data_IF_859133835917
#
_entry.id   IF_859133835917
#
_cell.length_a   1.000
_cell.length_b   1.000
_cell.length_c   1.000
_cell.angle_alpha   90.00
_cell.angle_beta   90.00
_cell.angle_gamma   90.00
#
_symmetry.space_group_name_H-M   'P 1'
#
loop_
_entity.id
_entity.type
_entity.pdbx_description
1 polymer ?
#
# COMPACT_ATOMS: atom_id res chain seq x y z
N UNK A 1 7.01 1.54 -5.28
CA UNK A 1 7.02 2.75 -6.24
C UNK A 1 8.94 2.32 -6.47
N UNK A 2 9.47 3.85 -5.54
CA UNK A 2 10.64 3.28 -5.58
C UNK A 2 11.52 2.36 -5.76
N UNK A 3 11.60 1.27 -5.18
CA UNK A 3 12.72 -0.05 -5.56
C UNK A 3 12.08 -0.36 -7.01
N UNK A 4 10.73 -0.07 -7.45
CA UNK A 4 10.08 -0.58 -9.08
C UNK A 4 10.96 0.39 -9.85
N UNK A 5 11.45 2.02 -9.61
CA UNK A 5 12.10 2.92 -10.68
C UNK A 5 13.44 2.67 -10.27
N UNK A 6 13.63 2.04 -9.03
CA UNK A 6 15.48 1.54 -9.00
C UNK A 6 15.76 0.35 -9.55
N UNK A 7 14.58 -0.97 -9.80
CA UNK A 7 14.80 -2.17 -10.58
C UNK A 7 15.06 -1.46 -11.77
N UNK A 8 14.18 -0.46 -12.73
CA UNK A 8 13.70 0.18 -13.89
C UNK A 8 14.83 0.76 -14.67
N UNK A 9 14.96 1.25 -13.73
CA UNK A 9 16.57 2.18 -14.01
C UNK A 9 17.73 1.86 -13.54
N UNK A 10 18.32 0.78 -12.95
CA UNK A 10 18.91 -0.12 -12.74
C UNK A 10 20.59 -0.02 -13.23
N UNK A 11 20.58 0.00 -14.61
CA UNK A 11 21.44 0.05 -15.56
C UNK A 11 21.45 1.39 -16.39
N UNK A 12 20.64 2.48 -15.53
CA UNK A 12 20.81 3.80 -16.21
C UNK A 12 21.82 4.99 -15.26
N UNK A 13 22.81 5.36 -16.29
CA UNK A 13 23.55 6.26 -15.41
C UNK A 13 22.78 7.27 -14.71
N UNK A 14 23.64 7.64 -13.90
CA UNK A 14 22.85 9.23 -12.83
C UNK A 14 23.27 10.18 -13.57
N UNK A 15 21.91 11.13 -13.93
CA UNK A 15 21.80 12.20 -14.67
C UNK A 15 21.15 11.79 -16.50
N UNK A 16 21.03 10.55 -16.31
CA UNK A 16 20.34 10.33 -17.67
C UNK A 16 18.59 10.08 -17.89
N UNK A 17 18.40 9.77 -16.17
CA UNK A 17 16.90 9.88 -16.24
C UNK A 17 16.18 10.99 -16.06
N UNK A 18 15.46 11.50 -17.00
CA UNK A 18 14.75 12.45 -16.83
C UNK A 18 13.42 12.44 -15.80
N UNK A 19 12.93 13.71 -15.12
CA UNK A 19 11.20 13.74 -14.60
C UNK A 19 10.66 12.97 -15.24
N UNK A 20 10.66 13.39 -16.72
CA UNK A 20 9.43 12.74 -17.29
C UNK A 20 9.66 11.26 -17.74
N UNK A 21 10.96 10.57 -17.74
CA UNK A 21 11.26 9.22 -17.72
C UNK A 21 10.43 8.44 -16.76
N UNK A 22 10.81 9.13 -15.12
CA UNK A 22 10.17 8.48 -14.13
C UNK A 22 8.41 8.74 -13.81
N UNK A 23 8.04 9.76 -14.59
CA UNK A 23 6.70 9.99 -14.36
C UNK A 23 5.69 9.01 -15.67
N UNK A 24 6.38 8.39 -16.40
CA UNK A 24 5.85 7.75 -17.64
C UNK A 24 6.07 6.27 -16.81
N UNK A 25 7.18 6.16 -16.68
CA UNK A 25 7.21 4.68 -16.12
C UNK A 25 6.24 4.64 -14.39
N UNK A 26 5.90 5.51 -13.50
CA UNK A 26 5.17 5.50 -12.59
C UNK A 26 3.79 5.48 -13.03
N UNK A 27 3.54 5.91 -14.31
CA UNK A 27 2.00 5.81 -14.69
C UNK A 27 1.68 4.24 -15.90
N UNK A 28 2.99 3.20 -15.64
CA UNK A 28 3.15 2.30 -16.62
C UNK A 28 2.43 1.37 -16.47
N UNK A 29 1.73 0.14 -16.89
CA UNK A 29 1.09 -1.42 -16.37
C UNK A 29 2.34 -1.89 -15.89
N UNK A 30 3.21 -1.62 -16.37
CA UNK A 30 4.74 -2.25 -15.44
C UNK A 30 4.34 -1.90 -13.58
N UNK A 31 4.31 -1.16 -13.64
CA UNK A 31 4.27 -0.86 -12.05
C UNK A 31 3.09 -1.22 -11.17
N UNK A 32 2.27 -1.20 -11.98
CA UNK A 32 1.04 -1.74 -11.09
C UNK A 32 1.42 -3.99 -11.32
N UNK A 33 1.63 -4.36 -12.59
CA UNK A 33 2.05 -5.65 -12.26
C UNK A 33 3.13 -6.32 -11.31
N UNK A 34 4.30 -5.07 -11.31
CA UNK A 34 5.58 -5.24 -9.86
C UNK A 34 4.28 -4.97 -8.81
N UNK A 35 4.05 -4.27 -8.36
CA UNK A 35 3.20 -4.03 -7.39
C UNK A 35 2.10 -4.82 -6.88
N UNK A 36 1.45 -5.74 -8.00
CA UNK A 36 1.00 -6.77 -7.81
C UNK A 36 1.58 -8.43 -7.47
N UNK A 37 2.57 -8.22 -8.05
CA UNK A 37 3.65 -9.06 -8.12
C UNK A 37 4.39 -9.35 -6.54
N UNK A 38 5.10 -8.17 -6.57
CA UNK A 38 5.86 -7.73 -4.84
C UNK A 38 4.84 -7.74 -4.05
N UNK A 39 3.60 -7.97 -3.86
CA UNK A 39 2.26 -7.43 -3.06
C UNK A 39 2.93 -6.27 -2.61
N UNK A 40 3.06 -5.18 -3.01
CA UNK A 40 3.90 -3.83 -2.19
C UNK A 40 2.81 -2.52 -2.82
N UNK A 41 2.34 -1.87 -1.13
CA UNK A 41 1.35 -0.82 -1.69
C UNK A 41 -0.09 -0.70 -1.48
N UNK A 42 0.03 -2.32 -1.53
CA UNK A 42 -1.92 -2.04 -1.61
C UNK A 42 -2.38 -2.99 -0.46
N UNK A 43 -2.75 -2.49 0.74
CA UNK A 43 -3.15 -3.13 1.82
C UNK A 43 -4.07 -3.96 1.84
N UNK A 44 -4.26 -4.80 1.46
CA UNK A 44 -5.69 -6.28 1.82
C UNK A 44 -5.00 -7.08 2.61
N UNK A 45 -6.27 -8.20 2.99
CA UNK A 45 -6.15 -9.72 3.63
C UNK A 45 -4.76 -10.29 2.72
N UNK A 46 -5.52 -10.46 1.75
CA UNK A 46 -4.66 -11.50 0.71
C UNK A 46 -3.26 -11.04 0.53
N UNK A 47 -3.08 -9.96 0.22
CA UNK A 47 -1.55 -9.72 0.41
C UNK A 47 -0.69 -9.52 1.61
N UNK A 48 -1.70 -9.65 2.68
CA UNK A 48 -0.91 -10.13 4.10
C UNK A 48 -1.03 -11.11 4.31
N UNK A 49 -1.68 -12.11 4.01
CA UNK A 49 -1.69 -14.02 4.01
C UNK A 49 -0.27 -14.40 2.57
N UNK A 50 0.01 -13.61 2.12
CA UNK A 50 1.13 -13.96 1.10
C UNK A 50 2.35 -13.65 1.95
N UNK A 51 2.46 -12.48 2.40
CA UNK A 51 3.62 -12.45 3.23
C UNK A 51 3.61 -12.75 4.25
N UNK A 52 2.69 -13.46 4.64
CA UNK A 52 3.01 -14.76 6.20
C UNK A 52 4.09 -15.48 5.68
N UNK A 53 3.08 -16.02 4.22
CA UNK A 53 3.68 -17.53 3.50
C UNK A 53 5.23 -17.33 3.42
N UNK A 54 5.51 -16.05 2.73
CA UNK A 54 6.63 -15.70 2.04
C UNK A 54 7.83 -15.67 3.34
N UNK A 55 7.56 -15.19 4.52
CA UNK A 55 8.29 -15.06 5.72
C UNK A 55 8.35 -16.31 6.64
N UNK A 56 7.08 -17.40 7.00
CA UNK A 56 6.64 -18.23 7.59
C UNK A 56 6.67 -17.69 8.68
N UNK A 57 5.56 -16.35 8.99
CA UNK A 57 4.95 -15.78 10.02
C UNK A 57 4.48 -16.70 10.44
N UNK A 58 4.76 -16.03 12.50
CA UNK A 58 3.95 -17.60 12.75
C UNK A 58 2.49 -16.88 13.22
N UNK A 59 1.57 -17.92 13.66
CA UNK A 59 0.23 -17.42 13.32
C UNK A 59 -0.15 -15.86 14.97
N UNK A 60 0.76 -16.03 16.06
CA UNK A 60 0.98 -14.74 16.41
C UNK A 60 1.21 -13.25 16.14
N UNK A 61 2.78 -13.43 15.20
CA UNK A 61 2.80 -12.44 14.57
C UNK A 61 2.03 -11.96 13.09
N UNK A 62 1.34 -12.96 13.18
CA UNK A 62 -0.16 -12.53 11.62
C UNK A 62 -0.80 -12.05 12.45
N UNK A 63 -1.43 -12.10 13.20
CA UNK A 63 -2.47 -11.84 14.41
C UNK A 63 -1.99 -10.41 14.44
N UNK A 64 -0.61 -9.90 15.35
CA UNK A 64 -0.56 -8.97 15.36
C UNK A 64 -0.16 -7.64 14.62
N UNK A 65 0.53 -8.38 13.20
CA UNK A 65 0.53 -7.51 11.84
C UNK A 65 -1.31 -6.83 11.78
N UNK A 66 -1.72 -8.28 11.65
CA UNK A 66 -3.05 -7.47 11.12
C UNK A 66 -3.95 -6.82 12.13
N UNK A 67 -3.58 -6.95 13.68
CA UNK A 67 -4.41 -6.51 14.62
C UNK A 67 -3.71 -4.66 14.44
N UNK A 68 -2.26 -4.23 14.11
CA UNK A 68 -1.60 -2.84 13.56
C UNK A 68 -2.61 -2.37 12.47
N UNK A 69 -2.84 -2.84 11.67
CA UNK A 69 -3.63 -2.47 10.42
C UNK A 69 -4.47 -2.14 10.69
N UNK A 70 -5.52 -2.73 11.37
CA UNK A 70 -6.95 -2.56 12.06
C UNK A 70 -7.38 -1.28 13.29
N UNK A 71 -6.18 -1.37 14.01
CA UNK A 71 -5.81 -0.04 14.95
C UNK A 71 -5.79 1.11 13.80
N UNK A 72 -4.88 1.17 13.23
CA UNK A 72 -4.71 2.51 12.05
C UNK A 72 -5.43 2.35 11.43
N UNK A 73 -6.30 1.63 10.49
CA UNK A 73 -7.75 1.90 9.91
C UNK A 73 -8.87 2.44 10.75
N UNK A 74 -8.82 2.07 12.06
CA UNK A 74 -10.25 2.50 12.80
C UNK A 74 -9.80 3.98 12.98
N UNK A 75 -8.79 4.76 12.69
CA UNK A 75 -7.88 6.42 13.01
C UNK A 75 -7.33 6.80 14.69
N UNK A 76 -7.17 5.45 15.02
CA UNK A 76 -6.41 5.48 16.40
C UNK A 76 -5.22 6.15 16.16
N UNK A 77 -4.34 7.13 16.83
CA UNK A 77 -3.04 7.24 16.88
C UNK A 77 -2.53 6.35 17.68
N UNK A 78 -1.13 5.48 16.27
CA UNK A 78 -0.16 4.42 16.76
C UNK A 78 0.95 5.24 16.18
N UNK A 79 1.73 4.93 17.37
CA UNK A 79 3.14 4.96 17.43
C UNK A 79 4.01 4.01 16.55
N UNK A 80 4.62 3.74 16.56
CA UNK A 80 5.94 2.70 16.20
C UNK A 80 6.51 1.36 17.08
N UNK A 81 6.42 2.69 18.24
CA UNK A 81 7.27 2.31 19.19
C UNK A 81 6.04 1.23 20.42
N UNK A 82 4.76 1.41 20.26
CA UNK A 82 3.84 0.89 20.86
C UNK A 82 3.35 0.02 20.96
N UNK A 83 3.97 -0.94 19.40
CA UNK A 83 3.69 -2.09 19.33
C UNK A 83 4.77 -2.99 19.43
N UNK A 84 4.28 -4.34 20.06
CA UNK A 84 5.23 -5.26 20.34
C UNK A 84 6.76 -5.69 19.47
N UNK A 85 7.85 -4.95 19.77
CA UNK A 85 9.01 -5.18 18.92
C UNK A 85 9.62 -6.53 18.44
N UNK A 86 8.72 -7.26 17.99
CA UNK A 86 9.68 -8.10 17.01
C UNK A 86 9.56 -7.55 16.01
N UNK A 87 10.60 -7.13 15.87
CA UNK A 87 11.32 -6.11 15.43
C UNK A 87 11.02 -6.21 13.52
N UNK A 88 10.50 -7.34 13.28
CA UNK A 88 9.67 -8.13 11.89
C UNK A 88 8.18 -6.99 12.09
N UNK A 89 7.69 -6.77 12.72
CA UNK A 89 6.07 -6.30 12.76
C UNK A 89 5.93 -4.69 12.01
N UNK A 90 6.83 -4.25 12.81
CA UNK A 90 6.81 -2.47 12.37
C UNK A 90 7.69 -2.60 10.72
N UNK A 91 8.93 -3.69 10.69
CA UNK A 91 9.56 -3.76 9.39
C UNK A 91 8.86 -4.14 8.22
N UNK A 92 8.21 -5.29 8.62
CA UNK A 92 7.44 -5.86 7.33
C UNK A 92 6.24 -4.90 6.94
N UNK A 93 5.27 -3.93 8.03
CA UNK A 93 4.66 -3.44 7.68
C UNK A 93 5.08 -1.88 6.74
N UNK A 94 5.76 -1.49 6.94
CA UNK A 94 6.26 -0.31 5.69
C UNK A 94 7.28 -0.96 4.82
N UNK A 95 8.28 -2.40 5.01
CA UNK A 95 8.73 -3.37 3.42
C UNK A 95 8.22 -3.29 2.58
N UNK A 96 6.72 -3.44 3.20
CA UNK A 96 5.41 -4.05 2.06
C UNK A 96 4.84 -2.41 1.53
N UNK A 97 4.27 -1.59 2.41
CA UNK A 97 4.28 -0.41 2.14
C UNK A 97 2.38 -0.44 2.49
N UNK A 98 2.25 -1.55 3.60
CA UNK A 98 0.92 -1.32 3.85
C UNK A 98 0.41 -0.58 5.00
N UNK A 99 1.88 0.51 5.99
CA UNK A 99 1.84 1.39 6.46
C UNK A 99 2.99 1.93 6.22
N UNK A 100 2.96 3.15 6.60
CA UNK A 100 4.83 4.23 6.62
C UNK A 100 4.58 4.99 7.85
N UNK A 101 5.85 4.81 8.49
CA UNK A 101 6.06 6.13 9.07
C UNK A 101 6.54 6.92 9.29
N UNK A 102 5.61 8.04 9.50
CA UNK A 102 6.10 9.64 9.64
C UNK A 102 7.29 9.93 10.16
N UNK A 103 7.24 11.21 10.28
CA UNK A 103 8.77 11.85 10.87
C UNK A 103 8.16 11.79 12.77
N UNK A 104 7.10 12.01 12.88
CA UNK A 104 6.75 11.84 14.69
C UNK A 104 6.24 10.28 15.23
N UNK A 105 7.53 9.80 14.34
CA UNK A 105 6.99 8.04 14.59
C UNK A 105 5.49 7.66 14.63
N UNK A 106 4.47 8.11 14.25
CA UNK A 106 3.42 7.72 13.71
C UNK A 106 2.86 6.76 12.50
N UNK A 107 2.40 5.39 12.79
CA UNK A 107 1.81 4.70 11.65
C UNK A 107 0.92 5.39 10.97
N UNK A 108 0.82 5.23 9.76
CA UNK A 108 0.06 5.74 8.77
C UNK A 108 -0.37 5.07 7.75
N UNK A 109 -1.62 5.22 6.94
CA UNK A 109 -1.83 4.23 5.45
C UNK A 109 -1.27 5.12 4.57
N UNK A 110 -0.29 4.66 3.66
CA UNK A 110 0.36 5.73 2.94
C UNK A 110 -0.35 6.83 2.15
N UNK A 111 -2.29 6.69 1.90
CA UNK A 111 -3.29 7.43 1.26
C UNK A 111 -4.18 7.10 1.92
N UNK A 112 -5.13 7.66 1.63
CA UNK A 112 -6.78 7.27 1.71
C UNK A 112 -6.88 6.54 0.77
N UNK A 113 -6.89 6.54 -0.24
CA UNK A 113 -7.18 5.27 -1.47
C UNK A 113 -6.75 3.71 -0.57
N UNK A 114 -5.77 3.94 -0.13
CA UNK A 114 -5.16 2.46 1.11
C UNK A 114 -5.66 1.81 1.62
N UNK A 115 -5.88 3.13 3.13
CA UNK A 115 -7.76 3.32 3.60
C UNK A 115 -8.64 2.49 3.40
N UNK A 116 -9.53 3.18 2.26
CA UNK A 116 -10.66 2.66 1.28
C UNK A 116 -10.30 1.16 1.15
N UNK A 117 -9.23 0.87 0.57
CA UNK A 117 -9.11 -0.38 -0.51
C UNK A 117 -9.21 -1.59 0.93
N UNK A 118 -8.29 -1.01 2.01
CA UNK A 118 -8.25 -2.05 2.94
C UNK A 118 -9.69 -2.12 3.84
N UNK A 119 -10.31 -1.04 3.95
CA UNK A 119 -11.58 -1.10 4.74
C UNK A 119 -12.64 -1.87 3.35
N UNK A 120 -12.41 -2.08 2.61
CA UNK A 120 -13.72 -2.89 1.67
C UNK A 120 -13.49 -4.13 1.32
N UNK A 121 -11.81 -4.46 1.24
CA UNK A 121 -11.42 -6.14 1.44
C UNK A 121 -11.31 -6.37 2.72
N UNK A 122 -11.75 -5.84 3.92
CA UNK A 122 -11.66 -6.62 5.14
C UNK A 122 -13.56 -6.88 5.20
N UNK A 123 -14.41 -6.05 4.76
CA UNK A 123 -15.70 -6.14 4.91
C UNK A 123 -16.29 -7.54 4.47
N UNK A 124 -16.67 -8.35 5.14
CA UNK A 124 -17.29 -9.50 4.60
C UNK A 124 -18.64 -9.82 3.58
N UNK A 125 -19.21 -8.53 3.12
CA UNK A 125 -20.15 -8.30 2.53
C UNK A 125 -19.80 -7.57 1.64
N UNK A 126 -20.03 -7.81 -0.11
CA UNK A 126 -19.45 -6.71 -0.78
C UNK A 126 -20.52 -5.88 -0.58
N UNK A 127 -20.11 -4.82 -0.68
CA UNK A 127 -20.84 -3.31 -1.45
C UNK A 127 -21.18 -3.65 -2.93
N UNK A 128 -22.89 -3.64 -3.07
CA UNK A 128 -22.75 -4.12 -4.37
C UNK A 128 -22.62 -2.82 -5.20
N UNK A 129 -22.12 -3.42 -6.62
CA UNK A 129 -21.54 -2.67 -7.67
C UNK A 129 -22.22 -1.28 -8.02
N UNK A 130 -23.19 -1.12 -7.19
CA UNK A 130 -23.78 0.06 -8.02
C UNK A 130 -23.25 1.67 -6.55
N UNK A 131 -22.30 1.31 -5.80
CA UNK A 131 -21.38 3.09 -5.47
C UNK A 131 -20.05 2.79 -6.10
N UNK A 132 -19.40 2.33 -6.69
CA UNK A 132 -18.16 2.28 -7.10
C UNK A 132 -18.06 3.28 -8.38
N UNK A 133 -18.81 3.19 -9.60
CA UNK A 133 -19.03 3.80 -10.55
C UNK A 133 -19.09 5.21 -11.04
N UNK A 134 -19.72 5.88 -9.67
CA UNK A 134 -20.20 7.23 -9.37
C UNK A 134 -19.22 8.17 -9.44
N UNK A 135 -18.13 7.42 -8.42
CA UNK A 135 -16.93 8.43 -7.61
C UNK A 135 -15.77 8.45 -8.37
N UNK A 136 -15.39 7.30 -9.36
CA UNK A 136 -14.39 7.53 -9.92
C UNK A 136 -14.49 8.45 -12.04
N UNK A 137 -15.56 8.44 -11.87
CA UNK A 137 -15.95 9.25 -13.50
C UNK A 137 -16.99 10.28 -12.94
N UNK A 138 -16.79 10.84 -12.07
CA UNK A 138 -17.24 12.59 -11.76
C UNK A 138 -16.60 13.02 -12.22
N UNK A 139 -15.18 13.66 -13.03
CA UNK A 139 -14.82 14.21 -13.69
C UNK A 139 -15.30 14.51 -15.25
N UNK A 140 -16.42 15.04 -15.59
CA UNK A 140 -17.17 14.79 -16.85
C UNK A 140 -16.31 16.83 -16.99
N UNK A 141 -15.50 16.62 -17.65
CA UNK A 141 -15.32 18.12 -18.24
C UNK A 141 -16.41 18.32 -19.44
N UNK A 142 -17.43 19.57 -19.28
CA UNK A 142 -18.13 19.99 -19.48
C UNK A 142 -17.49 20.34 -20.86
N UNK A 143 -17.37 20.13 -22.20
CA UNK A 143 -17.00 20.93 -23.70
C UNK A 143 -17.87 21.24 -23.85
N UNK A 144 -18.69 21.66 -24.21
CA UNK A 144 -19.49 22.64 -25.22
C UNK A 144 -18.97 24.15 -25.67
N UNK A 145 -18.75 24.47 -26.76
CA UNK A 145 -18.92 24.57 -28.13
C UNK A 145 -19.57 25.96 -28.15
#
# INVERSE_FOLDING_TARGET
MLTFLSLKFRSMRVGMISAGDMEMELRSPGLLEYSGASYRGIATPDALERVKQAHDLSAESYRKIYEAINVVASGKVVHSHDWPTSQNTVELLTKYGFLYEDQTKQLQFPSNVHLKIWLQSTRTHPMGYHCMASDIWSGTVLLHA
#
